data_IF_207396899087
#
_entry.id   IF_207396899087
#
_cell.length_a   1.000
_cell.length_b   1.000
_cell.length_c   1.000
_cell.angle_alpha   90.00
_cell.angle_beta   90.00
_cell.angle_gamma   90.00
#
_symmetry.space_group_name_H-M   'P 1'
#
loop_
_entity.id
_entity.type
_entity.pdbx_description
1 polymer ?
#
# COMPACT_ATOMS: atom_id res chain seq x y z
N UNK A 1 11.61 3.56 76.74
CA UNK A 1 12.47 4.13 75.91
C UNK A 1 12.70 3.01 74.76
N UNK A 2 12.33 3.51 73.72
CA UNK A 2 11.77 4.40 72.88
C UNK A 2 11.63 4.59 71.57
N UNK A 3 9.45 3.69 71.75
CA UNK A 3 9.28 3.38 70.31
C UNK A 3 8.78 4.37 69.53
N UNK A 4 9.17 5.27 68.56
CA UNK A 4 9.33 6.49 68.16
C UNK A 4 9.58 6.34 66.69
N UNK A 5 9.25 6.24 65.64
CA UNK A 5 9.74 7.23 64.32
C UNK A 5 9.74 5.68 62.97
N UNK A 6 8.68 5.40 63.50
CA UNK A 6 8.71 4.38 61.86
C UNK A 6 7.38 4.57 61.04
N UNK A 7 6.53 6.04 61.32
CA UNK A 7 5.88 6.49 60.74
C UNK A 7 5.70 7.28 59.40
N UNK A 8 6.98 7.87 59.06
CA UNK A 8 6.71 8.25 57.94
C UNK A 8 7.26 7.67 56.21
N UNK A 9 7.87 6.53 56.85
CA UNK A 9 8.23 5.80 55.56
C UNK A 9 7.08 4.34 55.09
N UNK A 10 6.33 4.29 55.77
CA UNK A 10 5.24 3.28 55.64
C UNK A 10 3.86 4.14 54.64
N UNK A 11 3.98 5.44 54.90
CA UNK A 11 3.00 6.59 54.05
C UNK A 11 3.52 6.72 52.82
N UNK A 12 4.87 7.24 52.44
CA UNK A 12 6.17 6.76 51.37
C UNK A 12 5.47 5.67 50.76
N UNK A 13 5.49 4.70 50.96
CA UNK A 13 5.30 3.22 50.67
C UNK A 13 3.97 2.92 50.04
N UNK A 14 3.13 3.67 50.88
CA UNK A 14 1.64 3.46 50.13
C UNK A 14 1.35 4.40 49.04
N UNK A 15 1.85 5.19 49.57
CA UNK A 15 1.48 6.52 48.41
C UNK A 15 2.21 6.16 46.85
N UNK A 16 3.36 5.29 46.66
CA UNK A 16 4.21 4.58 45.99
C UNK A 16 3.80 3.89 45.35
N UNK A 17 3.24 3.08 46.13
CA UNK A 17 2.64 1.90 45.63
C UNK A 17 1.28 2.09 45.22
N UNK A 18 0.39 2.91 45.49
CA UNK A 18 -0.68 3.59 44.59
C UNK A 18 -0.51 4.06 43.50
N UNK A 19 0.17 5.09 43.51
CA UNK A 19 0.95 5.61 42.34
C UNK A 19 1.10 4.48 40.91
N UNK A 20 1.68 3.41 41.59
CA UNK A 20 2.09 2.63 40.68
C UNK A 20 1.15 1.84 40.25
N UNK A 21 0.17 1.35 40.55
CA UNK A 21 -1.14 0.30 40.78
C UNK A 21 -2.00 1.49 39.65
N UNK A 22 -2.24 2.78 39.81
CA UNK A 22 -3.07 3.80 38.99
C UNK A 22 -2.08 4.10 37.64
N UNK A 23 -0.86 4.03 37.62
CA UNK A 23 0.27 3.87 36.48
C UNK A 23 -0.39 2.72 35.76
N UNK A 24 -0.16 1.38 36.27
CA UNK A 24 -0.70 0.39 35.53
C UNK A 24 -1.75 0.30 34.99
N UNK A 25 -2.89 0.47 35.89
CA UNK A 25 -4.39 0.64 35.14
C UNK A 25 -3.76 1.23 34.06
N UNK A 26 -3.50 2.82 34.25
CA UNK A 26 -3.73 3.96 33.12
C UNK A 26 -3.18 2.89 31.76
N UNK A 27 -1.65 2.54 32.09
CA UNK A 27 -1.38 1.50 30.71
C UNK A 27 -1.86 0.90 30.13
N UNK A 28 -2.51 -0.01 31.06
CA UNK A 28 -3.33 -1.28 30.64
C UNK A 28 -4.95 -0.84 29.60
N UNK A 29 -5.12 0.18 30.01
CA UNK A 29 -6.15 1.03 29.34
C UNK A 29 -5.22 1.69 27.94
N UNK A 30 -4.72 2.16 27.62
CA UNK A 30 -4.17 3.20 26.85
C UNK A 30 -3.44 1.87 25.66
N UNK A 31 -2.71 0.57 26.16
CA UNK A 31 -2.70 -0.55 25.33
C UNK A 31 -3.61 -1.24 24.85
N UNK A 32 -4.98 -1.09 25.55
CA UNK A 32 -6.22 -1.42 25.28
C UNK A 32 -6.43 -0.87 24.10
N UNK A 33 -6.54 0.33 24.53
CA UNK A 33 -7.14 1.47 23.37
C UNK A 33 -6.32 1.57 21.84
N UNK A 34 -5.20 1.04 21.97
CA UNK A 34 -4.03 1.00 20.81
C UNK A 34 -4.55 0.20 20.05
N UNK A 35 -4.94 -1.22 21.03
CA UNK A 35 -5.44 -2.89 20.03
C UNK A 35 -7.01 -2.58 19.41
N UNK A 36 -7.44 -2.00 20.43
CA UNK A 36 -8.66 -1.63 19.75
C UNK A 36 -8.22 -1.08 18.13
N UNK A 37 -8.01 0.06 18.31
CA UNK A 37 -7.92 0.76 16.72
C UNK A 37 -6.77 -0.05 16.08
N UNK A 38 -6.13 -0.86 16.11
CA UNK A 38 -5.26 -1.16 15.24
C UNK A 38 -6.26 -2.49 14.80
N UNK A 39 -7.23 -3.49 15.67
CA UNK A 39 -7.94 -3.86 15.24
C UNK A 39 -8.94 -3.30 13.92
N UNK A 40 -9.84 -2.48 14.60
CA UNK A 40 -10.42 -2.14 13.57
C UNK A 40 -9.99 -1.55 12.47
N UNK A 41 -8.82 -0.79 12.23
CA UNK A 41 -7.89 -0.56 10.91
C UNK A 41 -7.49 -1.68 10.31
N UNK A 42 -7.45 -3.33 10.68
CA UNK A 42 -7.33 -4.38 9.73
C UNK A 42 -8.81 -5.11 9.81
N UNK A 43 -9.42 -5.00 10.48
CA UNK A 43 -11.29 -5.07 9.76
C UNK A 43 -11.88 -4.76 8.88
N UNK A 44 -11.47 -2.96 8.71
CA UNK A 44 -11.61 -2.19 7.84
C UNK A 44 -10.77 -2.34 6.41
N UNK A 45 -9.59 -2.33 6.24
CA UNK A 45 -8.72 -3.73 5.37
C UNK A 45 -9.46 -4.88 4.89
N UNK A 46 -9.88 -5.48 5.46
CA UNK A 46 -10.36 -6.87 5.13
C UNK A 46 -11.52 -6.42 4.50
N UNK A 47 -12.08 -6.00 4.73
CA UNK A 47 -13.87 -5.60 4.66
C UNK A 47 -13.81 -4.70 2.79
N UNK A 48 -13.20 -4.19 2.76
CA UNK A 48 -12.25 -3.52 1.52
C UNK A 48 -12.17 -4.74 0.63
N UNK A 49 -11.01 -5.56 0.72
CA UNK A 49 -10.46 -6.63 0.16
C UNK A 49 -11.73 -7.59 -0.03
N UNK A 50 -12.49 -7.95 0.78
CA UNK A 50 -13.67 -8.76 0.37
C UNK A 50 -14.79 -7.86 -0.89
N UNK A 51 -14.63 -6.81 -0.36
CA UNK A 51 -15.79 -6.38 -1.53
C UNK A 51 -15.05 -5.90 -2.85
N UNK A 52 -14.16 -5.78 -3.33
CA UNK A 52 -13.11 -5.45 -4.16
C UNK A 52 -13.20 -6.89 -4.73
N UNK A 53 -12.74 -7.99 -4.19
CA UNK A 53 -13.02 -9.36 -4.38
C UNK A 53 -14.68 -9.73 -5.13
N UNK A 54 -15.21 -9.39 -4.13
CA UNK A 54 -17.01 -9.69 -4.62
C UNK A 54 -17.06 -8.80 -6.07
N UNK A 55 -16.21 -7.99 -6.48
CA UNK A 55 -17.25 -6.58 -7.12
C UNK A 55 -15.92 -7.41 -8.65
N UNK A 56 -14.60 -7.81 -8.49
CA UNK A 56 -13.80 -8.39 -9.37
C UNK A 56 -14.67 -9.98 -9.88
N UNK A 57 -15.06 -10.87 -9.31
CA UNK A 57 -16.16 -12.33 -9.07
C UNK A 57 -17.07 -11.31 -10.32
N UNK A 58 -18.03 -10.35 -9.64
CA UNK A 58 -18.78 -10.30 -10.40
C UNK A 58 -18.71 -9.75 -12.23
N UNK A 59 -17.93 -8.64 -12.23
CA UNK A 59 -17.17 -8.64 -13.35
C UNK A 59 -16.70 -9.75 -14.17
N UNK A 60 -16.10 -10.55 -13.77
CA UNK A 60 -15.46 -11.86 -14.80
C UNK A 60 -16.58 -12.37 -14.58
N UNK A 61 -17.61 -12.76 -13.72
CA UNK A 61 -19.24 -13.93 -14.60
C UNK A 61 -19.21 -12.60 -15.88
N UNK A 62 -19.87 -11.43 -15.49
CA UNK A 62 -20.04 -10.73 -16.55
C UNK A 62 -19.35 -10.52 -17.83
N UNK A 63 -17.95 -10.69 -18.19
CA UNK A 63 -17.18 -10.64 -19.04
C UNK A 63 -17.50 -12.23 -19.62
N UNK A 64 -17.54 -13.22 -19.08
CA UNK A 64 -17.69 -14.86 -19.55
C UNK A 64 -19.00 -14.88 -19.85
N UNK A 65 -19.94 -14.20 -19.82
CA UNK A 65 -21.39 -14.28 -20.16
C UNK A 65 -21.34 -13.49 -21.24
N UNK A 66 -20.51 -12.52 -21.64
CA UNK A 66 -20.42 -11.73 -22.67
C UNK A 66 -19.60 -12.79 -23.95
N UNK A 67 -18.45 -12.86 -23.28
CA UNK A 67 -17.70 -14.30 -24.32
C UNK A 67 -18.55 -15.38 -24.52
N UNK A 68 -19.64 -15.72 -23.89
CA UNK A 68 -20.04 -17.10 -24.06
C UNK A 68 -21.53 -16.60 -25.33
N UNK A 69 -21.84 -15.35 -25.31
CA UNK A 69 -22.87 -14.79 -25.92
C UNK A 69 -22.92 -15.02 -27.48
N UNK A 70 -23.80 -15.27 -28.07
CA UNK A 70 -23.65 -15.33 -29.66
C UNK A 70 -23.18 -14.18 -30.36
N UNK A 71 -23.76 -12.69 -29.51
CA UNK A 71 -22.97 -11.40 -30.04
C UNK A 71 -21.67 -11.65 -30.17
N UNK A 72 -21.13 -12.14 -29.10
CA UNK A 72 -19.30 -12.29 -29.15
C UNK A 72 -18.79 -12.94 -30.27
N UNK A 73 -19.64 -13.83 -30.33
CA UNK A 73 -19.35 -15.05 -31.54
C UNK A 73 -19.21 -14.54 -33.11
N UNK A 74 -20.63 -13.66 -33.20
CA UNK A 74 -20.65 -13.23 -34.11
C UNK A 74 -19.71 -11.89 -34.92
N UNK A 75 -19.75 -11.21 -33.86
CA UNK A 75 -18.45 -10.50 -33.82
C UNK A 75 -17.32 -10.63 -34.58
N UNK A 76 -16.81 -11.87 -33.58
CA UNK A 76 -15.47 -12.23 -33.74
C UNK A 76 -15.35 -13.45 -35.40
N UNK A 77 -16.56 -13.86 -35.61
CA UNK A 77 -16.40 -14.60 -36.86
C UNK A 77 -16.24 -13.58 -37.86
N UNK A 78 -16.80 -12.15 -38.07
CA UNK A 78 -16.78 -11.21 -39.15
C UNK A 78 -15.87 -10.25 -38.70
N UNK A 79 -15.17 -10.43 -38.05
CA UNK A 79 -13.68 -9.90 -37.55
C UNK A 79 -12.51 -10.44 -37.99
N UNK A 80 -12.24 -11.52 -37.55
CA UNK A 80 -10.88 -12.54 -37.73
C UNK A 80 -11.43 -13.37 -38.57
N UNK A 81 -12.40 -14.19 -38.99
CA UNK A 81 -12.71 -15.19 -39.92
C UNK A 81 -13.12 -14.42 -41.59
N UNK A 82 -13.48 -13.40 -41.21
CA UNK A 82 -14.16 -12.68 -42.55
C UNK A 82 -15.26 -13.56 -43.31
N UNK A 83 -16.11 -13.97 -42.60
CA UNK A 83 -17.54 -14.38 -42.93
C UNK A 83 -18.37 -13.50 -42.07
N UNK A 84 -18.75 -13.02 -43.28
CA UNK A 84 -19.59 -11.76 -43.83
C UNK A 84 -20.77 -12.13 -44.49
N UNK A 85 -21.59 -12.03 -44.08
CA UNK A 85 -23.42 -12.76 -44.84
C UNK A 85 -23.28 -11.53 -46.30
N UNK A 86 -23.78 -11.76 -47.40
CA UNK A 86 -23.91 -11.45 -48.23
C UNK A 86 -24.81 -10.52 -48.12
N UNK A 87 -24.09 -9.48 -48.18
CA UNK A 87 -25.46 -8.23 -48.01
C UNK A 87 -24.86 -7.32 -47.08
N UNK A 88 -24.20 -7.98 -46.24
CA UNK A 88 -23.47 -6.91 -44.58
C UNK A 88 -22.21 -5.98 -45.17
N UNK A 89 -22.15 -5.21 -44.63
CA UNK A 89 -21.01 -3.70 -44.64
C UNK A 89 -20.26 -4.12 -42.89
N UNK A 90 -19.44 -4.04 -42.59
CA UNK A 90 -18.58 -3.84 -41.88
C UNK A 90 -18.00 -3.10 -41.48
N UNK A 91 -18.22 -2.13 -40.55
CA UNK A 91 -17.39 -0.87 -40.30
C UNK A 91 -16.18 -0.96 -39.11
N UNK A 92 -14.91 -1.12 -39.44
CA UNK A 92 -14.30 -1.46 -37.91
C UNK A 92 -13.80 -0.28 -37.64
N UNK A 93 -14.41 0.32 -36.46
CA UNK A 93 -13.71 1.72 -35.92
C UNK A 93 -12.02 1.10 -35.17
N UNK A 94 -11.16 1.27 -36.00
CA UNK A 94 -10.02 1.53 -35.41
C UNK A 94 -10.00 2.80 -34.24
N UNK A 95 -9.87 2.82 -33.45
CA UNK A 95 -9.55 3.87 -32.80
C UNK A 95 -8.10 3.94 -32.92
N UNK A 96 -7.87 4.59 -33.16
CA UNK A 96 -6.12 5.08 -32.97
C UNK A 96 -5.52 5.09 -31.51
N UNK A 97 -5.29 3.55 -31.42
CA UNK A 97 -3.66 3.38 -30.30
C UNK A 97 -3.20 4.81 -30.24
N UNK A 98 -2.91 5.80 -29.74
CA UNK A 98 -2.12 6.56 -29.29
C UNK A 98 -1.38 6.12 -29.71
N UNK A 99 0.13 6.21 -30.15
CA UNK A 99 1.07 5.51 -30.33
C UNK A 99 1.82 6.59 -28.91
N UNK A 100 1.62 5.88 -28.12
CA UNK A 100 2.14 6.19 -26.53
C UNK A 100 3.73 6.16 -27.20
N UNK A 101 3.98 7.14 -27.36
CA UNK A 101 5.18 7.94 -27.62
C UNK A 101 6.10 6.91 -27.19
N UNK A 102 7.20 5.80 -27.25
CA UNK A 102 8.31 5.02 -27.21
C UNK A 102 9.11 6.07 -26.80
N UNK A 103 9.19 7.33 -26.71
CA UNK A 103 10.33 8.32 -25.88
C UNK A 103 9.63 7.88 -24.24
N UNK A 104 8.68 7.74 -23.99
CA UNK A 104 8.41 7.83 -22.45
C UNK A 104 8.82 6.03 -21.66
N UNK A 105 8.74 5.09 -22.22
CA UNK A 105 8.97 3.74 -22.13
C UNK A 105 10.86 3.93 -21.99
N UNK A 106 11.24 4.44 -22.92
CA UNK A 106 12.68 4.17 -22.34
C UNK A 106 13.03 5.30 -21.27
N UNK A 107 12.84 6.04 -21.04
CA UNK A 107 12.92 7.19 -20.14
C UNK A 107 12.39 6.53 -18.45
N UNK A 108 11.31 6.00 -18.70
CA UNK A 108 11.02 5.31 -17.35
C UNK A 108 11.66 4.08 -16.81
N UNK A 109 11.96 3.37 -17.96
CA UNK A 109 13.21 2.07 -18.45
C UNK A 109 14.69 2.47 -17.25
N UNK A 110 14.89 3.46 -17.82
CA UNK A 110 16.16 4.43 -17.30
C UNK A 110 16.09 4.84 -16.02
N UNK A 111 15.18 5.35 -15.56
CA UNK A 111 14.21 5.97 -14.27
C UNK A 111 14.57 4.55 -13.04
N UNK A 112 13.93 3.53 -13.27
CA UNK A 112 13.80 2.57 -12.94
C UNK A 112 15.38 1.47 -12.36
N UNK A 113 15.82 1.53 -13.32
CA UNK A 113 17.56 1.48 -13.04
C UNK A 113 18.46 1.94 -12.21
N UNK A 114 17.72 3.29 -12.57
CA UNK A 114 18.79 4.30 -11.57
C UNK A 114 18.36 4.38 -9.96
N UNK A 115 16.76 4.36 -9.89
CA UNK A 115 16.22 3.77 -8.33
C UNK A 115 17.00 2.42 -7.76
N UNK A 116 16.99 1.61 -8.84
CA UNK A 116 17.95 0.26 -8.36
C UNK A 116 18.75 0.35 -7.71
N UNK A 117 19.67 0.44 -8.89
CA UNK A 117 21.24 1.32 -8.49
C UNK A 117 21.18 2.08 -6.82
N UNK A 118 20.58 3.27 -6.67
CA UNK A 118 20.43 3.98 -5.68
C UNK A 118 20.09 3.20 -4.53
N UNK A 119 18.63 2.14 -4.14
CA UNK A 119 18.60 1.28 -3.10
C UNK A 119 19.49 0.25 -2.93
N UNK A 120 20.40 -0.17 -3.86
CA UNK A 120 21.64 -0.98 -3.63
C UNK A 120 22.46 -0.23 -2.62
N UNK A 121 22.59 0.74 -3.04
CA UNK A 121 23.65 1.70 -2.53
C UNK A 121 23.58 1.99 -0.93
N UNK A 122 22.04 2.55 -0.79
CA UNK A 122 21.33 2.75 0.53
C UNK A 122 21.42 1.29 1.36
N UNK A 123 21.21 0.17 1.08
CA UNK A 123 21.50 -1.22 1.72
C UNK A 123 22.72 -1.21 2.19
N UNK A 124 23.75 -1.21 1.50
CA UNK A 124 25.33 -1.47 1.69
C UNK A 124 25.71 -0.55 2.56
N UNK A 125 25.33 0.57 3.16
CA UNK A 125 25.42 1.92 3.93
C UNK A 125 24.91 1.66 5.64
N UNK A 126 26.07 2.01 6.59
CA UNK A 126 25.62 2.21 7.57
C UNK A 126 23.85 2.81 8.09
N UNK A 127 23.68 2.90 9.37
CA UNK A 127 21.72 3.20 9.28
C UNK A 127 22.23 4.76 9.81
N UNK A 128 23.67 5.05 10.45
CA UNK A 128 23.86 6.27 10.56
C UNK A 128 24.08 7.40 9.71
N UNK A 129 24.56 7.16 8.33
CA UNK A 129 24.70 7.43 7.55
C UNK A 129 23.22 7.80 6.83
N UNK A 130 21.93 7.14 6.53
CA UNK A 130 21.19 7.39 6.18
C UNK A 130 20.30 8.61 6.84
N UNK A 131 20.51 8.47 8.13
CA UNK A 131 19.74 9.83 8.48
C UNK A 131 20.37 11.02 8.57
N UNK A 132 22.02 11.08 8.14
CA UNK A 132 22.58 12.23 7.86
C UNK A 132 22.47 12.61 6.55
N UNK A 133 22.36 11.71 5.61
CA UNK A 133 22.10 12.12 4.45
C UNK A 133 20.53 13.05 4.21
N UNK A 134 19.66 12.13 4.99
CA UNK A 134 18.23 12.42 4.73
C UNK A 134 17.79 14.03 5.63
N UNK A 135 19.11 14.04 6.44
CA UNK A 135 18.79 15.54 7.10
C UNK A 135 19.33 16.70 6.86
N UNK A 136 20.78 16.21 6.60
CA UNK A 136 22.07 17.11 5.98
C UNK A 136 22.30 17.48 4.99
N UNK A 137 21.77 16.40 3.94
CA UNK A 137 22.59 16.06 2.30
C UNK A 137 21.24 16.19 1.28
N UNK A 138 20.05 16.90 1.56
CA UNK A 138 19.21 17.02 0.84
C UNK A 138 19.23 16.53 -0.78
N UNK A 139 20.01 18.02 -1.25
CA UNK A 139 20.80 18.22 -2.57
C UNK A 139 21.16 17.22 -3.02
N UNK A 140 22.67 16.46 -2.27
CA UNK A 140 22.88 15.34 -3.00
C UNK A 140 22.11 14.20 -2.69
N UNK A 141 21.16 13.88 -2.20
CA UNK A 141 19.69 13.27 -2.26
C UNK A 141 19.31 13.43 -3.67
N UNK A 142 19.15 14.47 -4.09
CA UNK A 142 18.56 15.03 -5.59
C UNK A 142 19.17 14.58 -6.56
N UNK A 143 20.55 14.63 -6.54
CA UNK A 143 21.62 14.59 -7.73
C UNK A 143 21.74 13.29 -7.60
N UNK A 144 21.39 12.23 -6.69
CA UNK A 144 21.79 10.79 -6.63
C UNK A 144 20.77 10.06 -7.22
N UNK A 145 19.50 10.57 -7.08
CA UNK A 145 18.23 9.96 -7.42
C UNK A 145 17.96 10.37 -8.82
N UNK A 146 18.38 11.96 -9.47
CA UNK A 146 18.18 12.28 -10.54
C UNK A 146 19.22 12.65 -11.55
N UNK A 147 19.96 11.94 -11.56
CA UNK A 147 21.69 11.63 -11.67
C UNK A 147 21.50 12.53 -13.45
N UNK A 148 22.02 13.49 -13.40
CA UNK A 148 22.39 14.32 -14.31
C UNK A 148 21.46 14.36 -15.76
#
# INVERSE_FOLDING_TARGET
>A
MAYQNLEPVSKQVTILIGLTVVGFMAFGLALSYYRNVLFEQTLEGIQVQNNGLKENIAQGYRDLEYFKSTQYKDKYAKENLGLVNPGEKVLIIQHPLAIASNGKEASEMQKEQQQAAFLELLRQMPLIEHWKLYFFERDKLQELRGGA
#
